data_IF_774127262404
#
_entry.id   IF_774127262404
#
_cell.length_a   1.000
_cell.length_b   1.000
_cell.length_c   1.000
_cell.angle_alpha   90.00
_cell.angle_beta   90.00
_cell.angle_gamma   90.00
#
_symmetry.space_group_name_H-M   'P 1'
#
loop_
_entity.id
_entity.type
_entity.pdbx_description
1 polymer ?
#
# COMPACT_ATOMS: atom_id res chain seq x y z
N UNK A 1 -34.18 -20.82 14.73
CA UNK A 1 -34.09 -19.24 13.97
C UNK A 1 -32.28 -18.94 14.40
N UNK A 2 -31.57 -19.32 14.19
CA UNK A 2 -30.03 -18.07 14.65
C UNK A 2 -28.57 -18.32 13.60
N UNK A 3 -28.93 -18.24 12.49
CA UNK A 3 -28.07 -18.17 11.33
C UNK A 3 -27.77 -16.82 10.66
N UNK A 4 -28.55 -15.83 11.53
CA UNK A 4 -28.53 -14.20 11.56
C UNK A 4 -27.36 -13.67 12.26
N UNK A 5 -27.15 -14.68 13.48
CA UNK A 5 -25.98 -14.63 14.18
C UNK A 5 -24.43 -14.76 14.07
N UNK A 6 -24.45 -16.27 12.90
CA UNK A 6 -23.31 -17.17 12.60
C UNK A 6 -22.42 -16.11 12.25
N UNK A 7 -21.45 -16.11 12.98
CA UNK A 7 -20.05 -15.18 12.32
C UNK A 7 -19.97 -13.99 12.63
N UNK A 8 -20.33 -13.31 13.90
CA UNK A 8 -20.34 -12.26 14.73
C UNK A 8 -19.21 -12.93 15.71
N UNK A 9 -18.13 -11.65 16.42
CA UNK A 9 -17.73 -12.23 17.63
C UNK A 9 -18.36 -11.96 18.85
N UNK A 10 -17.74 -12.92 19.47
CA UNK A 10 -18.62 -13.08 21.03
C UNK A 10 -18.28 -11.68 21.91
N UNK A 11 -17.62 -10.68 21.85
CA UNK A 11 -17.25 -9.53 22.71
C UNK A 11 -17.91 -8.46 21.78
N UNK A 12 -18.74 -8.61 20.71
CA UNK A 12 -19.47 -7.53 19.73
C UNK A 12 -20.67 -7.86 20.36
N UNK A 13 -21.21 -9.10 20.31
CA UNK A 13 -22.03 -9.66 20.55
C UNK A 13 -22.66 -9.16 22.38
N UNK A 14 -21.86 -9.70 23.09
CA UNK A 14 -21.60 -9.41 24.56
C UNK A 14 -21.89 -7.59 24.55
N UNK A 15 -21.09 -6.93 24.35
CA UNK A 15 -21.62 -5.26 24.07
C UNK A 15 -23.07 -5.20 23.34
N UNK A 16 -23.39 -5.47 22.54
CA UNK A 16 -24.95 -5.62 21.88
C UNK A 16 -25.65 -6.09 22.48
N UNK A 17 -25.98 -7.10 23.36
CA UNK A 17 -26.65 -7.95 24.58
C UNK A 17 -26.77 -6.67 25.96
N UNK A 18 -25.30 -5.97 26.26
CA UNK A 18 -25.50 -4.79 27.42
C UNK A 18 -26.20 -3.90 27.20
N UNK A 19 -25.64 -3.20 25.27
CA UNK A 19 -26.24 -1.94 25.16
C UNK A 19 -28.03 -2.60 24.77
N UNK A 20 -28.26 -3.44 24.60
CA UNK A 20 -30.06 -3.81 24.18
C UNK A 20 -30.63 -3.80 25.60
N UNK A 21 -30.03 -4.26 26.93
CA UNK A 21 -30.46 -4.17 28.25
C UNK A 21 -30.80 -2.56 28.74
N UNK A 22 -29.70 -1.87 28.31
CA UNK A 22 -29.79 -0.73 28.59
C UNK A 22 -30.97 0.48 28.02
N UNK A 23 -31.13 0.01 26.56
CA UNK A 23 -32.24 0.61 25.53
C UNK A 23 -33.46 0.45 25.41
N UNK A 24 -33.35 -1.30 25.60
CA UNK A 24 -34.56 -1.78 24.96
C UNK A 24 -35.47 -2.44 26.41
N UNK A 25 -36.70 -2.33 26.81
CA UNK A 25 -37.28 -2.74 28.00
C UNK A 25 -37.74 -3.94 27.72
N UNK A 26 -37.93 -4.64 26.98
CA UNK A 26 -38.12 -5.72 25.90
C UNK A 26 -37.48 -6.64 24.52
N UNK A 27 -37.16 -7.89 24.57
CA UNK A 27 -36.09 -8.51 23.66
C UNK A 27 -36.70 -7.51 22.44
N UNK A 28 -35.45 -6.98 21.11
CA UNK A 28 -35.58 -6.38 20.20
C UNK A 28 -35.80 -7.40 19.01
N UNK A 29 -36.20 -6.32 18.10
CA UNK A 29 -36.23 -6.93 16.39
C UNK A 29 -34.88 -7.61 16.34
N UNK A 30 -34.67 -8.34 15.46
CA UNK A 30 -33.18 -8.91 14.83
C UNK A 30 -32.59 -7.58 14.25
N UNK A 31 -33.47 -6.96 13.45
CA UNK A 31 -32.81 -5.59 12.54
C UNK A 31 -32.42 -4.89 13.81
N UNK A 32 -33.31 -3.62 14.97
CA UNK A 32 -32.73 -3.45 15.94
C UNK A 32 -31.56 -3.97 16.53
N UNK A 33 -31.05 -5.41 17.01
CA UNK A 33 -30.01 -6.02 17.52
C UNK A 33 -28.75 -5.99 16.30
N UNK A 34 -28.96 -5.93 15.29
CA UNK A 34 -28.12 -5.73 14.16
C UNK A 34 -27.91 -4.51 14.03
N UNK A 35 -28.62 -3.61 14.39
CA UNK A 35 -27.60 -2.34 14.43
C UNK A 35 -27.31 -1.76 15.63
N UNK A 36 -27.31 -2.55 16.69
CA UNK A 36 -26.65 -2.68 17.96
C UNK A 36 -25.24 -3.21 17.77
N UNK A 37 -25.32 -4.09 17.61
CA UNK A 37 -24.11 -4.64 16.62
C UNK A 37 -23.00 -4.26 15.62
N UNK A 38 -23.12 -3.37 14.62
CA UNK A 38 -22.86 -2.20 13.69
C UNK A 38 -22.57 -1.27 15.17
N UNK A 39 -23.34 -0.42 16.03
CA UNK A 39 -22.67 0.42 16.91
C UNK A 39 -21.61 0.03 17.68
N UNK A 40 -21.05 -1.83 17.85
CA UNK A 40 -20.07 -2.00 18.69
C UNK A 40 -19.11 -2.13 17.68
N UNK A 41 -19.17 -2.26 16.04
CA UNK A 41 -18.14 -2.33 15.30
C UNK A 41 -17.39 -0.76 15.25
N UNK A 42 -18.03 0.26 15.56
CA UNK A 42 -17.92 1.73 15.34
C UNK A 42 -17.21 1.72 16.70
N UNK A 43 -17.63 1.41 18.06
CA UNK A 43 -17.03 1.26 19.06
C UNK A 43 -15.19 1.03 19.18
N UNK A 44 -14.73 0.21 18.30
CA UNK A 44 -13.85 -0.21 17.81
C UNK A 44 -13.01 0.66 16.70
N UNK A 45 -13.75 1.55 16.27
CA UNK A 45 -13.44 2.08 14.72
C UNK A 45 -13.35 1.24 14.07
N UNK A 46 -13.93 0.24 13.79
CA UNK A 46 -14.46 -0.26 12.80
C UNK A 46 -15.87 -0.26 12.02
N UNK A 47 -15.39 -0.96 10.86
CA UNK A 47 -16.41 -0.49 9.72
C UNK A 47 -17.56 -1.95 9.67
N UNK A 48 -18.75 -1.55 9.63
CA UNK A 48 -19.57 -3.23 9.69
C UNK A 48 -18.83 -4.30 8.45
N UNK A 49 -19.27 -5.13 8.08
CA UNK A 49 -18.30 -6.34 7.25
C UNK A 49 -18.82 -5.21 5.80
N UNK A 50 -20.13 -5.53 5.79
CA UNK A 50 -20.46 -5.19 4.27
C UNK A 50 -20.23 -3.56 3.76
N UNK A 51 -20.19 -2.77 4.40
CA UNK A 51 -19.88 -1.40 4.18
C UNK A 51 -17.86 -1.23 3.60
N UNK A 52 -17.74 -2.16 5.20
CA UNK A 52 -15.97 -2.69 4.37
C UNK A 52 -16.00 -3.28 3.35
N UNK A 53 -16.50 -4.54 2.87
CA UNK A 53 -16.52 -4.81 1.78
C UNK A 53 -16.95 -3.92 0.28
N UNK A 54 -17.65 -3.15 0.37
CA UNK A 54 -18.39 -1.76 -0.59
C UNK A 54 -16.74 -1.16 -0.83
N UNK A 55 -16.25 -0.68 0.26
CA UNK A 55 -15.39 -0.14 -0.07
C UNK A 55 -13.94 -0.07 -0.68
N UNK A 56 -13.70 -1.79 0.03
CA UNK A 56 -12.22 -2.96 -0.92
C UNK A 56 -12.84 -2.94 -2.30
N UNK A 57 -14.24 -2.97 -2.67
CA UNK A 57 -14.74 -3.16 -4.03
C UNK A 57 -14.29 -2.08 -4.63
N UNK A 58 -14.60 -0.47 -3.94
CA UNK A 58 -15.03 0.59 -4.95
C UNK A 58 -13.37 1.25 -4.98
N UNK A 59 -12.33 0.50 -4.30
CA UNK A 59 -10.57 0.98 -4.36
C UNK A 59 -10.43 0.76 -5.63
N UNK A 60 -10.13 1.60 -6.90
CA UNK A 60 -10.16 1.47 -8.56
C UNK A 60 -8.53 1.97 -8.41
N UNK A 61 -8.16 2.31 -7.11
CA UNK A 61 -6.55 3.11 -7.39
C UNK A 61 -5.54 2.16 -6.46
N UNK A 62 -4.51 2.31 -6.35
CA UNK A 62 -3.52 1.39 -5.85
C UNK A 62 -3.94 1.43 -4.45
N UNK A 63 -4.22 0.05 -3.44
CA UNK A 63 -4.55 0.19 -2.42
C UNK A 63 -3.43 0.55 -1.17
N UNK A 64 -2.44 0.82 -1.15
CA UNK A 64 -1.11 1.52 -0.54
C UNK A 64 -1.44 3.07 -0.50
N UNK A 65 -2.12 3.47 -1.46
CA UNK A 65 -2.61 4.83 -1.52
C UNK A 65 -3.57 5.50 -1.09
N UNK A 66 -4.86 4.07 -1.34
CA UNK A 66 -6.48 4.68 -1.09
C UNK A 66 -6.51 5.25 0.65
N UNK A 67 -7.52 6.03 0.79
CA UNK A 67 -7.84 6.34 2.33
C UNK A 67 -9.22 5.44 2.87
N UNK A 68 -8.38 4.53 3.12
CA UNK A 68 -9.37 3.47 3.95
C UNK A 68 -9.64 4.25 5.35
N UNK A 69 -11.17 3.93 5.36
CA UNK A 69 -11.90 3.85 6.66
C UNK A 69 -11.20 3.46 8.31
N UNK A 70 -10.60 2.21 7.72
CA UNK A 70 -10.12 1.43 8.91
C UNK A 70 -9.07 0.44 8.38
N UNK A 71 -7.85 0.32 8.49
CA UNK A 71 -6.29 -0.32 8.10
C UNK A 71 -6.94 -2.04 8.23
N UNK A 72 -7.78 -2.49 8.99
CA UNK A 72 -8.79 -3.48 9.27
C UNK A 72 -9.47 -4.13 7.16
N UNK A 73 -9.57 -3.23 6.74
CA UNK A 73 -10.45 -3.49 5.49
C UNK A 73 -9.02 -3.51 4.31
N UNK A 74 -7.91 -2.59 4.57
CA UNK A 74 -6.74 -3.01 3.52
C UNK A 74 -6.47 -4.08 4.25
N UNK A 75 -6.15 -5.17 4.76
CA UNK A 75 -5.98 -6.62 5.42
C UNK A 75 -6.31 -7.06 4.90
N UNK A 76 -7.93 -7.41 5.17
CA UNK A 76 -8.78 -8.02 4.62
C UNK A 76 -9.25 -8.03 3.15
N UNK A 77 -8.65 -6.43 2.62
CA UNK A 77 -8.95 -6.82 0.80
C UNK A 77 -7.21 -7.74 0.45
N UNK A 78 -6.30 -7.51 1.20
CA UNK A 78 -5.36 -7.73 1.04
C UNK A 78 -5.22 -9.62 1.31
N UNK A 79 -5.57 -10.05 1.68
CA UNK A 79 -5.44 -11.45 2.26
C UNK A 79 -6.76 -11.99 1.43
N UNK A 80 -7.92 -11.71 1.19
CA UNK A 80 -9.14 -12.06 0.15
C UNK A 80 -8.45 -11.28 -1.32
N UNK A 81 -7.61 -10.81 -1.65
CA UNK A 81 -7.00 -10.47 -2.78
C UNK A 81 -7.50 -9.47 -3.69
N UNK A 82 -6.94 -8.65 -3.97
CA UNK A 82 -7.28 -7.65 -4.68
C UNK A 82 -7.94 -7.91 -5.98
N UNK A 83 -7.00 -8.81 -6.93
CA UNK A 83 -7.79 -9.25 -8.31
C UNK A 83 -9.04 -9.47 -8.24
N UNK A 84 -9.07 -10.45 -6.92
CA UNK A 84 -10.52 -11.25 -7.04
C UNK A 84 -11.89 -10.92 -6.61
N UNK A 85 -11.70 -9.36 -5.58
CA UNK A 85 -12.45 -8.73 -5.61
C UNK A 85 -12.54 -7.74 -6.33
N UNK A 86 -11.98 -7.49 -7.30
CA UNK A 86 -12.24 -6.50 -8.34
C UNK A 86 -12.92 -7.10 -10.00
N UNK A 87 -12.60 -8.65 -9.87
CA UNK A 87 -12.69 -9.40 -11.19
C UNK A 87 -14.38 -10.40 -11.02
N UNK A 88 -14.24 -10.66 -10.00
CA UNK A 88 -15.43 -11.62 -9.49
C UNK A 88 -17.10 -11.03 -8.73
N UNK A 89 -17.64 -11.85 -9.39
CA UNK A 89 -18.62 -11.33 -8.89
C UNK A 89 -19.27 -11.63 -7.19
N UNK A 90 -19.67 -10.73 -7.03
CA UNK A 90 -20.44 -10.51 -5.56
C UNK A 90 -20.24 -11.92 -4.79
N UNK A 91 -21.22 -12.80 -5.51
CA UNK A 91 -21.71 -14.29 -4.66
C UNK A 91 -20.26 -14.97 -4.22
N UNK A 92 -19.08 -14.43 -5.16
CA UNK A 92 -17.95 -15.47 -4.66
C UNK A 92 -16.87 -14.19 -4.03
N UNK A 93 -16.58 -13.49 -4.38
CA UNK A 93 -15.44 -12.15 -3.49
C UNK A 93 -16.10 -11.98 -2.38
N UNK A 94 -17.56 -12.09 -2.15
CA UNK A 94 -18.13 -11.92 -0.77
C UNK A 94 -17.45 -12.60 -0.05
N UNK A 95 -18.13 -13.84 0.09
CA UNK A 95 -17.95 -14.50 1.49
C UNK A 95 -16.48 -14.75 1.83
N UNK A 96 -15.07 -14.83 0.38
CA UNK A 96 -13.38 -14.70 0.76
C UNK A 96 -13.32 -13.55 1.82
N UNK A 97 -14.30 -12.32 1.05
CA UNK A 97 -13.56 -11.24 2.38
C UNK A 97 -14.32 -11.58 3.02
N UNK A 98 -15.57 -11.73 3.63
CA UNK A 98 -15.96 -11.88 4.69
C UNK A 98 -15.60 -12.75 5.56
N UNK A 99 -14.87 -13.69 5.16
CA UNK A 99 -14.13 -14.35 5.95
C UNK A 99 -12.85 -13.74 6.85
N UNK A 100 -11.86 -13.21 5.51
CA UNK A 100 -11.04 -12.35 6.08
C UNK A 100 -11.26 -10.98 6.55
N UNK A 101 -11.84 -10.75 6.74
CA UNK A 101 -12.38 -9.55 7.78
C UNK A 101 -12.78 -9.49 9.20
N UNK A 102 -13.72 -11.18 9.02
CA UNK A 102 -13.93 -11.28 10.64
C UNK A 102 -12.15 -12.21 11.28
N UNK A 103 -11.51 -12.37 10.54
CA UNK A 103 -10.08 -12.82 10.89
C UNK A 103 -9.48 -11.20 11.23
N UNK A 104 -9.50 -10.58 10.52
CA UNK A 104 -8.62 -9.47 10.91
C UNK A 104 -9.51 -8.45 12.04
N UNK A 105 -10.83 -8.59 11.97
CA UNK A 105 -11.65 -7.78 13.55
C UNK A 105 -11.17 -8.30 14.60
N UNK A 106 -10.82 -9.80 14.70
CA UNK A 106 -10.68 -11.07 15.57
C UNK A 106 -9.33 -9.87 16.41
N UNK A 107 -8.31 -9.51 15.53
CA UNK A 107 -7.17 -9.26 15.85
C UNK A 107 -6.95 -8.06 16.32
N UNK A 108 -8.15 -7.14 15.62
CA UNK A 108 -8.10 -5.85 16.51
C UNK A 108 -8.76 -5.63 17.82
N UNK A 109 -9.91 -6.42 18.26
CA UNK A 109 -10.97 -6.78 19.37
C UNK A 109 -9.79 -6.94 20.29
N UNK A 110 -8.43 -8.33 19.97
CA UNK A 110 -7.71 -8.91 20.69
C UNK A 110 -6.48 -7.46 21.17
N UNK A 111 -6.48 -6.42 20.57
CA UNK A 111 -5.80 -5.09 20.66
C UNK A 111 -4.81 -5.22 19.70
N UNK A 112 -4.45 -6.03 18.80
CA UNK A 112 -3.60 -5.72 17.36
C UNK A 112 -3.61 -4.69 16.86
N UNK A 113 -2.33 -3.39 17.00
CA UNK A 113 -2.30 -2.05 16.07
C UNK A 113 -2.53 -2.84 14.50
N UNK A 114 -3.07 -1.96 13.70
CA UNK A 114 -2.87 -2.66 12.09
C UNK A 114 -2.12 -1.39 11.48
N UNK A 115 -1.29 -1.22 10.84
CA UNK A 115 -0.37 0.00 10.21
C UNK A 115 -0.20 -0.55 8.91
N UNK A 116 -0.59 0.36 8.19
CA UNK A 116 -0.54 -0.12 6.43
C UNK A 116 0.66 0.73 6.31
N UNK A 117 1.34 -0.48 5.45
CA UNK A 117 2.72 0.20 5.00
C UNK A 117 3.42 1.02 4.15
N UNK A 118 3.50 2.17 4.37
CA UNK A 118 3.53 3.28 3.89
C UNK A 118 4.92 3.15 2.63
N UNK A 119 4.72 3.19 1.49
CA UNK A 119 5.67 2.79 0.38
C UNK A 119 6.63 4.42 1.01
N UNK A 120 7.57 4.39 1.27
CA UNK A 120 8.66 5.15 1.18
C UNK A 120 9.11 5.16 -0.18
N UNK A 121 9.32 6.26 -1.55
CA UNK A 121 9.65 6.06 -2.13
C UNK A 121 11.46 6.44 -1.74
N UNK A 122 12.11 5.50 -2.09
CA UNK A 122 13.90 5.59 -1.88
C UNK A 122 13.58 6.39 -2.97
N UNK A 123 14.59 7.43 -2.70
CA UNK A 123 15.23 8.17 -3.83
C UNK A 123 15.75 7.63 -4.55
N UNK A 124 16.08 7.67 -5.59
CA UNK A 124 17.30 6.30 -6.49
C UNK A 124 18.17 7.69 -6.30
N UNK A 125 19.38 6.91 -5.14
CA UNK A 125 20.39 8.14 -5.01
C UNK A 125 21.41 8.18 -6.30
N UNK A 126 21.13 6.94 -7.24
CA UNK A 126 21.65 7.14 -8.64
C UNK A 126 21.63 8.38 -9.31
N UNK A 127 20.50 8.77 -8.95
CA UNK A 127 19.63 10.52 -10.00
C UNK A 127 20.71 11.43 -9.64
N UNK A 128 20.76 11.52 -8.02
CA UNK A 128 21.24 12.53 -7.87
C UNK A 128 22.84 12.39 -7.83
N UNK A 129 23.39 11.19 -7.64
CA UNK A 129 24.66 10.78 -8.13
C UNK A 129 25.10 11.28 -9.53
N UNK A 130 24.29 10.91 -10.56
CA UNK A 130 24.79 11.61 -12.52
C UNK A 130 24.64 12.83 -12.18
N UNK A 131 23.81 13.76 -11.65
CA UNK A 131 23.64 15.12 -11.63
C UNK A 131 24.87 15.93 -11.25
N UNK A 132 25.18 15.62 -9.84
CA UNK A 132 26.86 15.99 -8.85
C UNK A 132 27.75 15.71 -10.00
N UNK A 133 28.00 15.16 -10.31
CA UNK A 133 29.07 13.62 -11.60
C UNK A 133 29.04 15.20 -12.81
N UNK A 134 27.60 15.13 -13.32
CA UNK A 134 27.90 16.16 -14.92
C UNK A 134 28.32 17.45 -14.24
N UNK A 135 28.12 18.49 -12.95
CA UNK A 135 28.20 19.53 -12.48
C UNK A 135 30.21 19.61 -12.18
N UNK A 136 30.32 18.69 -11.55
CA UNK A 136 31.97 18.48 -11.59
C UNK A 136 32.97 18.37 -12.38
N UNK A 137 32.33 18.05 -13.72
CA UNK A 137 33.22 17.28 -14.88
C UNK A 137 33.12 19.03 -15.82
N UNK A 138 31.62 19.42 -15.74
CA UNK A 138 31.48 20.45 -16.16
C UNK A 138 32.44 21.82 -15.84
N UNK A 139 32.62 21.95 -14.41
CA UNK A 139 33.45 22.41 -13.85
C UNK A 139 34.88 22.46 -14.21
N UNK A 140 35.45 20.99 -13.85
CA UNK A 140 36.89 20.94 -14.30
C UNK A 140 37.35 21.56 -15.71
N UNK A 141 35.94 21.38 -16.71
CA UNK A 141 36.62 21.31 -18.06
C UNK A 141 36.19 22.80 -18.30
N UNK A 142 35.69 23.65 -17.51
CA UNK A 142 34.78 24.96 -17.64
C UNK A 142 34.09 24.78 -19.27
N UNK A 143 33.09 23.99 -19.38
CA UNK A 143 32.04 23.82 -20.38
C UNK A 143 30.80 23.75 -19.67
N UNK A 144 29.78 24.50 -20.53
CA UNK A 144 28.33 23.77 -20.16
C UNK A 144 27.69 22.40 -20.13
N UNK A 145 27.24 21.95 -19.03
CA UNK A 145 26.29 20.74 -18.67
C UNK A 145 26.23 20.45 -19.75
N UNK A 146 25.04 20.95 -20.51
CA UNK A 146 24.64 20.24 -22.10
C UNK A 146 26.03 19.39 -22.75
N UNK A 147 26.79 19.63 -22.69
CA UNK A 147 28.22 18.96 -23.31
C UNK A 147 28.07 17.52 -22.56
N UNK A 148 27.96 17.54 -21.51
CA UNK A 148 28.63 16.50 -20.79
C UNK A 148 27.53 15.41 -20.39
N UNK A 149 26.33 16.07 -20.19
CA UNK A 149 25.30 15.00 -20.23
C UNK A 149 24.96 13.67 -21.41
N UNK A 150 25.31 14.05 -22.72
CA UNK A 150 24.99 12.81 -23.43
C UNK A 150 26.79 12.03 -23.14
N UNK A 151 27.53 12.16 -22.88
CA UNK A 151 28.89 11.73 -21.94
C UNK A 151 28.37 10.45 -21.28
N UNK A 152 27.69 10.91 -20.07
CA UNK A 152 27.14 10.21 -18.73
C UNK A 152 25.89 9.29 -19.34
N UNK A 153 25.68 8.99 -20.19
CA UNK A 153 24.42 8.51 -21.05
C UNK A 153 24.76 6.70 -20.15
N UNK A 154 25.73 6.71 -20.14
CA UNK A 154 26.14 5.06 -19.75
C UNK A 154 25.36 4.79 -18.33
N UNK A 155 25.31 5.78 -17.54
CA UNK A 155 24.62 5.77 -16.00
C UNK A 155 23.41 5.38 -16.48
N UNK A 156 22.84 5.57 -17.18
CA UNK A 156 20.98 5.12 -17.20
C UNK A 156 20.95 3.74 -17.93
N UNK A 157 21.94 2.62 -18.00
CA UNK A 157 22.40 1.18 -18.55
C UNK A 157 22.56 0.80 -17.12
N UNK A 158 22.10 -0.74 -17.73
CA UNK A 158 21.93 -1.80 -16.71
C UNK A 158 23.20 -1.79 -15.71
N UNK A 159 23.83 -1.85 -14.51
CA UNK A 159 24.51 -2.18 -14.05
C UNK A 159 25.05 -3.41 -14.24
N UNK A 160 26.72 -3.66 -14.75
CA UNK A 160 27.45 -5.01 -15.06
C UNK A 160 26.85 -5.37 -16.37
N UNK A 161 26.38 -4.65 -17.25
CA UNK A 161 25.96 -5.52 -18.78
C UNK A 161 27.68 -4.77 -19.16
N UNK A 162 27.57 -5.92 -20.16
CA UNK A 162 28.69 -5.66 -20.97
C UNK A 162 28.40 -4.14 -21.52
N UNK A 163 27.03 -3.91 -22.44
CA UNK A 163 27.06 -3.19 -22.73
C UNK A 163 26.89 -1.31 -22.16
N UNK A 164 26.53 -1.47 -20.77
CA UNK A 164 27.79 -0.35 -19.53
C UNK A 164 28.99 0.14 -19.69
N UNK A 165 29.98 -1.27 -19.99
CA UNK A 165 31.20 -1.29 -20.03
C UNK A 165 31.64 -0.29 -20.89
N UNK A 166 30.83 -0.85 -22.25
CA UNK A 166 31.78 -0.26 -23.92
C UNK A 166 31.07 1.34 -24.14
N UNK A 167 30.03 1.34 -23.62
CA UNK A 167 30.03 2.96 -23.52
C UNK A 167 30.50 4.07 -22.42
N UNK A 168 30.88 3.41 -21.37
CA UNK A 168 31.68 3.71 -20.01
C UNK A 168 32.78 4.15 -20.40
N UNK A 169 33.79 3.41 -21.54
CA UNK A 169 35.25 3.26 -22.29
C UNK A 169 34.97 4.43 -23.32
N UNK A 170 33.94 4.25 -24.16
CA UNK A 170 33.83 5.61 -25.35
C UNK A 170 33.22 7.05 -24.47
N UNK A 171 32.76 7.07 -23.45
CA UNK A 171 32.70 8.22 -22.65
C UNK A 171 34.19 8.61 -22.11
N UNK A 172 34.29 7.62 -21.42
CA UNK A 172 35.97 8.35 -21.05
C UNK A 172 36.84 8.70 -22.03
N UNK A 173 37.39 7.73 -23.07
CA UNK A 173 37.92 8.61 -24.04
C UNK A 173 37.74 9.89 -25.07
N UNK A 174 36.57 9.85 -24.48
CA UNK A 174 36.33 11.39 -24.91
C UNK A 174 36.10 12.37 -23.55
N UNK A 175 35.94 12.24 -22.61
CA UNK A 175 36.57 13.37 -21.76
C UNK A 175 38.22 13.71 -21.67
N UNK A 176 38.70 12.77 -21.91
CA UNK A 176 40.35 12.40 -21.82
C UNK A 176 40.78 13.80 -23.06
N UNK A 177 39.85 13.12 -23.97
CA UNK A 177 40.51 14.53 -25.50
C UNK A 177 39.77 15.71 -25.11
N UNK A 178 38.96 15.57 -24.61
CA UNK A 178 38.54 17.05 -23.60
C UNK A 178 39.33 17.81 -22.92
N UNK A 179 40.38 17.18 -22.34
CA UNK A 179 41.30 17.55 -21.02
C UNK A 179 40.65 16.66 -19.89
N UNK A 180 40.16 16.11 -19.65
CA UNK A 180 39.52 15.78 -18.25
C UNK A 180 40.69 14.49 -17.58
N UNK A 181 40.91 14.37 -16.56
CA UNK A 181 42.19 13.74 -16.27
C UNK A 181 41.19 12.77 -14.70
N UNK A 182 39.95 13.01 -14.46
CA UNK A 182 39.49 12.26 -14.02
C UNK A 182 39.11 10.67 -13.88
N UNK A 183 38.69 9.75 -13.57
CA UNK A 183 37.90 8.49 -14.12
C UNK A 183 36.42 8.62 -13.66
N UNK A 184 35.59 8.19 -14.85
CA UNK A 184 34.54 7.76 -14.63
C UNK A 184 34.21 6.42 -13.85
N UNK A 185 32.98 6.61 -12.52
CA UNK A 185 32.53 6.06 -11.77
C UNK A 185 32.02 4.55 -12.58
N UNK A 186 32.02 3.11 -12.13
CA UNK A 186 31.70 1.93 -12.73
C UNK A 186 30.19 1.69 -13.02
#
# INVERSE_FOLDING_TARGET
>A
MAIALKGFQEPLLAYAVERTKEVYAWPPTISEFLKLISTAYKAYGLSDPRSAYLEACACRVDPLTYKWSHPAVFFAGSEAGWYKLKSEEERVSWPLFEQSYLKVVDKVIAGERLVIPKVVMIEDKHTLSVKDLITKIAQDLSVEEDEIAPLLYYTQKTFGSGVRLRYREVSQKKLLEMGYKGELPA
#
